data_IF_907200363142
#
_entry.id   IF_907200363142
#
_cell.length_a   1.000
_cell.length_b   1.000
_cell.length_c   1.000
_cell.angle_alpha   90.00
_cell.angle_beta   90.00
_cell.angle_gamma   90.00
#
_symmetry.space_group_name_H-M   'P 1'
#
loop_
_entity.id
_entity.type
_entity.pdbx_description
1 polymer ?
#
# COMPACT_ATOMS: atom_id res chain seq x y z
N UNK A 1 12.98 -18.36 16.53
CA UNK A 1 14.04 -18.68 15.91
C UNK A 1 14.29 -17.55 14.87
N UNK A 2 15.93 -17.07 14.55
CA UNK A 2 16.19 -16.00 14.43
C UNK A 2 15.86 -16.67 12.62
N UNK A 3 14.82 -15.65 11.70
CA UNK A 3 14.47 -15.92 10.27
C UNK A 3 15.83 -15.53 9.12
N UNK A 4 16.39 -15.95 8.89
CA UNK A 4 17.07 -15.12 8.03
C UNK A 4 16.69 -14.04 6.57
N UNK A 5 17.04 -13.25 6.30
CA UNK A 5 17.09 -12.26 5.47
C UNK A 5 16.55 -12.74 4.11
N UNK A 6 16.81 -14.05 3.36
CA UNK A 6 15.89 -14.90 2.39
C UNK A 6 14.76 -15.62 2.98
N UNK A 7 14.39 -16.31 4.16
CA UNK A 7 13.13 -16.70 4.19
C UNK A 7 12.42 -15.67 4.88
N UNK A 8 12.86 -14.49 5.09
CA UNK A 8 11.77 -13.18 5.54
C UNK A 8 11.68 -12.76 4.22
N UNK A 9 12.38 -12.91 3.07
CA UNK A 9 12.31 -12.43 1.82
C UNK A 9 10.90 -13.38 1.10
N UNK A 10 11.16 -14.59 1.46
CA UNK A 10 10.33 -15.80 0.98
C UNK A 10 8.80 -15.66 1.49
N UNK A 11 8.53 -15.22 2.67
CA UNK A 11 7.52 -15.15 3.51
C UNK A 11 6.75 -13.77 2.80
N UNK A 12 7.56 -12.59 2.96
CA UNK A 12 7.23 -11.29 2.18
C UNK A 12 6.63 -11.01 0.49
N UNK A 13 7.10 -12.33 -0.29
CA UNK A 13 7.02 -12.66 -1.44
C UNK A 13 5.30 -13.68 -1.51
N UNK A 14 5.58 -14.75 -0.53
CA UNK A 14 3.99 -15.46 -0.59
C UNK A 14 3.31 -14.55 -0.65
N UNK A 15 3.55 -13.53 0.97
CA UNK A 15 2.28 -12.77 1.80
C UNK A 15 1.69 -11.70 0.73
N UNK A 16 2.73 -11.53 -0.46
CA UNK A 16 2.20 -10.61 -1.54
C UNK A 16 1.53 -10.86 -2.64
N UNK A 17 1.89 -12.25 -2.85
CA UNK A 17 1.51 -13.15 -3.99
C UNK A 17 -0.26 -13.61 -3.95
N UNK A 18 -0.35 -13.43 -2.23
CA UNK A 18 -2.09 -13.45 -1.44
C UNK A 18 -2.63 -12.88 -1.39
N UNK A 19 -1.89 -11.16 -1.13
CA UNK A 19 -2.53 -9.98 -1.33
C UNK A 19 -2.55 -9.28 -2.10
N UNK A 20 -2.05 -9.84 -3.97
CA UNK A 20 -2.42 -9.81 -4.67
C UNK A 20 -3.59 -10.34 -5.59
N UNK A 21 -3.64 -11.71 -5.28
CA UNK A 21 -4.71 -12.36 -5.41
C UNK A 21 -6.21 -11.98 -4.64
N UNK A 22 -6.32 -11.36 -3.38
CA UNK A 22 -7.02 -10.53 -3.04
C UNK A 22 -7.59 -9.15 -3.50
N UNK A 23 -6.72 -9.06 -3.82
CA UNK A 23 -6.66 -7.26 -4.32
C UNK A 23 -7.24 -7.53 -5.66
N UNK A 24 -6.81 -8.32 -6.40
CA UNK A 24 -7.60 -8.58 -7.63
C UNK A 24 -9.04 -9.35 -7.49
N UNK A 25 -9.52 -10.39 -6.67
CA UNK A 25 -10.84 -10.33 -6.31
C UNK A 25 -11.83 -9.59 -6.17
N UNK A 26 -11.02 -8.69 -5.03
CA UNK A 26 -11.44 -7.40 -5.06
C UNK A 26 -12.04 -5.95 -5.58
N UNK A 27 -10.89 -6.20 -6.91
CA UNK A 27 -10.92 -5.32 -7.52
C UNK A 27 -11.76 -5.73 -8.41
N UNK A 28 -12.48 -6.89 -8.99
CA UNK A 28 -13.56 -7.41 -9.80
C UNK A 28 -14.30 -7.23 -9.07
N UNK A 29 -14.93 -7.84 -7.80
CA UNK A 29 -16.21 -7.10 -7.26
C UNK A 29 -16.77 -5.93 -6.80
N UNK A 30 -15.61 -4.82 -7.31
CA UNK A 30 -15.70 -3.46 -7.22
C UNK A 30 -16.33 -2.72 -8.57
N UNK A 31 -15.31 -3.71 -9.66
CA UNK A 31 -15.78 -3.20 -10.80
C UNK A 31 -17.43 -3.73 -10.60
N UNK A 32 -17.65 -4.94 -11.07
CA UNK A 32 -18.75 -5.38 -11.09
C UNK A 32 -19.91 -4.69 -10.30
N UNK A 33 -19.55 -4.51 -9.31
CA UNK A 33 -20.81 -3.16 -8.50
C UNK A 33 -21.04 -1.45 -9.10
N UNK A 34 -19.91 -1.38 -9.76
CA UNK A 34 -19.88 -0.26 -10.33
C UNK A 34 -20.50 -0.39 -11.81
N UNK A 35 -20.33 -1.58 -12.26
CA UNK A 35 -21.20 -1.81 -13.50
C UNK A 35 -22.36 -1.93 -13.02
N UNK A 36 -23.38 -2.69 -11.93
CA UNK A 36 -24.38 -3.12 -11.49
C UNK A 36 -24.94 -1.35 -11.57
N UNK A 37 -24.58 -0.16 -10.83
CA UNK A 37 -24.69 0.84 -10.33
C UNK A 37 -25.11 1.70 -11.70
N UNK A 38 -24.41 1.49 -12.72
CA UNK A 38 -24.44 2.61 -14.13
C UNK A 38 -25.27 1.66 -14.96
N UNK A 39 -25.53 0.62 -14.79
CA UNK A 39 -26.73 -0.08 -15.34
C UNK A 39 -28.54 0.22 -14.94
N UNK A 40 -28.39 0.38 -13.16
CA UNK A 40 -29.56 1.09 -12.70
C UNK A 40 -29.52 2.51 -12.59
N UNK A 41 -28.60 3.08 -13.89
CA UNK A 41 -28.69 4.65 -13.80
C UNK A 41 -27.90 5.58 -12.37
N UNK A 42 -27.57 5.15 -11.67
CA UNK A 42 -27.04 5.50 -10.38
C UNK A 42 -25.70 6.12 -10.59
N UNK A 43 -25.38 6.79 -11.68
CA UNK A 43 -23.97 7.28 -12.33
C UNK A 43 -23.28 7.81 -10.85
N UNK A 44 -23.64 8.46 -10.05
CA UNK A 44 -22.43 9.02 -9.18
C UNK A 44 -21.80 8.07 -8.23
N UNK A 45 -22.71 7.03 -7.92
CA UNK A 45 -22.66 5.98 -7.08
C UNK A 45 -21.97 5.35 -8.00
N UNK A 46 -22.28 4.36 -9.21
CA UNK A 46 -20.82 4.27 -9.86
C UNK A 46 -19.62 4.72 -10.31
N UNK A 47 -19.33 5.89 -10.00
CA UNK A 47 -18.01 6.55 -10.41
C UNK A 47 -17.38 6.40 -8.55
N UNK A 48 -17.64 6.91 -7.80
CA UNK A 48 -17.56 6.55 -6.25
C UNK A 48 -16.78 5.29 -6.24
N UNK A 49 -17.71 4.26 -6.34
CA UNK A 49 -17.29 3.01 -6.32
C UNK A 49 -16.19 2.98 -7.11
N UNK A 50 -16.55 2.94 -8.46
CA UNK A 50 -15.08 2.90 -9.34
C UNK A 50 -13.73 3.96 -8.62
N UNK A 51 -13.75 5.06 -8.74
CA UNK A 51 -12.48 5.28 -7.75
C UNK A 51 -12.36 5.78 -6.71
N UNK A 52 -13.16 5.66 -5.83
CA UNK A 52 -13.03 5.80 -4.63
C UNK A 52 -12.67 4.57 -3.68
N UNK A 53 -13.23 3.34 -4.40
CA UNK A 53 -13.08 2.13 -3.87
C UNK A 53 -12.22 1.35 -4.47
N UNK A 54 -11.67 1.07 -5.60
CA UNK A 54 -11.21 0.53 -6.38
C UNK A 54 -9.47 0.62 -5.94
N UNK A 55 -8.77 1.85 -6.16
CA UNK A 55 -7.37 2.33 -5.49
C UNK A 55 -7.35 2.33 -4.44
N UNK A 56 -8.02 2.68 -3.83
CA UNK A 56 -7.57 2.92 -1.91
C UNK A 56 -7.66 1.47 -1.48
N UNK A 57 -8.66 0.37 -1.93
CA UNK A 57 -8.99 -0.84 -1.13
C UNK A 57 -7.78 -1.21 -1.68
N UNK A 58 -7.21 -1.67 -2.86
CA UNK A 58 -6.31 -2.26 -3.25
C UNK A 58 -4.96 -2.10 -2.75
N UNK A 59 -4.88 -0.41 -2.49
CA UNK A 59 -3.32 -0.33 -1.89
C UNK A 59 -3.56 -0.85 -0.34
N UNK A 60 -4.62 -0.82 0.47
CA UNK A 60 -4.93 -1.04 1.56
C UNK A 60 -4.39 -2.26 1.82
N UNK A 61 -5.41 -3.33 0.97
CA UNK A 61 -4.87 -4.93 1.43
C UNK A 61 -2.85 -5.00 0.59
N UNK A 62 -2.74 -4.57 0.76
CA UNK A 62 -0.96 -4.48 0.08
C UNK A 62 -0.32 -4.40 0.87
N UNK A 63 -0.56 -3.05 1.70
CA UNK A 63 0.17 -1.91 2.55
C UNK A 63 -0.27 -2.95 4.03
N UNK A 64 -1.28 -3.41 4.38
CA UNK A 64 -1.89 -4.59 5.28
C UNK A 64 -1.08 -5.92 5.23
N UNK A 65 -1.34 -6.43 4.25
CA UNK A 65 -0.36 -7.60 4.25
C UNK A 65 0.57 -7.52 4.61
N UNK A 66 1.41 -6.56 4.36
CA UNK A 66 2.99 -6.52 4.19
C UNK A 66 3.41 -6.40 5.39
N UNK A 67 2.35 -5.40 6.06
CA UNK A 67 3.12 -4.66 7.72
C UNK A 67 2.61 -6.07 8.61
N UNK A 68 1.22 -7.06 8.35
CA UNK A 68 1.41 -7.83 8.64
C UNK A 68 2.46 -8.90 8.88
N UNK A 69 3.04 -8.90 7.73
CA UNK A 69 4.18 -10.22 7.65
C UNK A 69 5.58 -9.54 8.42
N UNK A 70 5.69 -8.04 7.87
CA UNK A 70 6.84 -7.58 8.67
C UNK A 70 6.73 -7.81 10.30
N UNK A 71 5.52 -7.71 11.08
CA UNK A 71 5.25 -7.75 12.68
C UNK A 71 5.48 -9.23 12.92
N UNK A 72 5.88 -10.33 11.85
CA UNK A 72 6.23 -11.33 12.29
C UNK A 72 8.01 -11.51 12.56
N UNK A 73 8.39 -10.89 12.16
CA UNK A 73 10.02 -11.19 11.80
C UNK A 73 10.58 -10.54 13.21
N UNK A 74 10.30 -9.48 13.82
CA UNK A 74 10.91 -9.16 14.79
C UNK A 74 10.02 -8.47 15.88
N UNK A 75 10.23 -8.91 17.18
CA UNK A 75 9.15 -8.77 18.10
C UNK A 75 9.74 -7.71 18.88
N UNK A 76 10.85 -7.11 18.48
CA UNK A 76 11.81 -5.80 19.23
C UNK A 76 10.27 -4.53 19.53
N UNK A 77 10.29 -3.87 20.33
CA UNK A 77 9.24 -2.95 20.43
C UNK A 77 9.74 -1.62 19.24
N UNK A 78 10.99 -1.65 19.19
CA UNK A 78 11.18 -0.51 18.00
C UNK A 78 10.93 -0.35 17.00
N UNK A 79 11.56 -1.70 16.55
CA UNK A 79 11.20 -2.25 15.37
C UNK A 79 9.59 -2.53 14.73
N UNK A 80 8.82 -2.91 15.60
CA UNK A 80 7.11 -3.31 15.51
C UNK A 80 6.42 -1.24 15.65
N UNK A 81 7.28 -0.50 16.47
CA UNK A 81 6.88 0.84 16.55
C UNK A 81 7.12 1.61 14.81
N UNK A 82 8.33 1.36 14.14
CA UNK A 82 8.40 1.75 12.81
C UNK A 82 7.69 1.26 11.77
N UNK A 83 7.33 -0.30 12.21
CA UNK A 83 6.18 -0.75 11.19
C UNK A 83 5.34 -0.36 11.30
N UNK A 84 4.43 0.01 12.43
CA UNK A 84 3.45 1.05 12.30
C UNK A 84 3.07 1.83 11.96
N UNK A 85 4.55 2.70 11.78
CA UNK A 85 4.67 4.34 11.19
C UNK A 85 4.38 4.22 10.09
N UNK A 86 5.35 3.37 9.41
CA UNK A 86 5.02 2.92 8.15
C UNK A 86 3.85 2.82 7.39
N UNK A 87 3.25 1.49 7.95
CA UNK A 87 1.81 1.43 8.04
C UNK A 87 0.74 2.55 7.79
N UNK A 88 0.65 3.57 8.92
CA UNK A 88 -0.02 4.70 9.24
C UNK A 88 0.30 5.95 8.26
N UNK A 89 1.50 5.83 7.76
CA UNK A 89 1.86 6.62 6.74
C UNK A 89 1.00 6.13 5.60
N UNK A 90 1.40 4.83 5.14
CA UNK A 90 0.61 4.39 3.83
C UNK A 90 -0.90 5.04 4.21
N UNK A 91 -1.25 4.56 4.69
CA UNK A 91 -2.74 4.61 5.37
C UNK A 91 -3.17 6.25 5.35
N UNK A 92 -2.28 7.11 5.12
CA UNK A 92 -2.64 8.19 5.64
C UNK A 92 -2.48 8.84 3.65
N UNK A 93 -1.51 8.53 2.85
CA UNK A 93 -1.56 8.37 1.94
C UNK A 93 -2.90 8.33 0.98
N UNK A 94 -3.50 6.61 1.62
CA UNK A 94 -4.65 6.62 0.88
C UNK A 94 -6.12 7.27 1.45
N UNK A 95 -6.41 7.88 2.56
CA UNK A 95 -7.31 8.80 3.19
C UNK A 95 -7.08 9.53 2.19
N UNK A 96 -5.85 10.50 1.88
CA UNK A 96 -5.81 11.31 1.28
C UNK A 96 -5.70 11.41 -0.48
N UNK A 97 -5.80 10.53 -0.55
CA UNK A 97 -6.18 9.77 -2.11
C UNK A 97 -7.88 10.02 -2.34
N UNK A 98 -8.43 9.25 -0.96
CA UNK A 98 -10.41 9.33 -1.02
C UNK A 98 -10.62 10.63 -1.16
N UNK A 99 -9.83 11.45 -0.54
CA UNK A 99 -10.09 13.10 -0.01
C UNK A 99 -10.44 13.60 -1.16
N UNK A 100 -9.03 13.39 -2.44
CA UNK A 100 -8.91 13.85 -3.50
C UNK A 100 -10.27 13.29 -4.38
N UNK A 101 -9.97 12.15 -4.72
CA UNK A 101 -10.96 11.79 -5.37
C UNK A 101 -12.20 12.31 -5.45
N UNK A 102 -12.96 12.60 -4.00
CA UNK A 102 -13.92 12.91 -3.89
C UNK A 102 -14.31 14.61 -4.24
N UNK A 103 -12.96 15.22 -3.80
CA UNK A 103 -13.28 16.63 -3.74
C UNK A 103 -12.93 16.52 -5.62
N UNK A 104 -12.56 16.01 -6.40
CA UNK A 104 -12.68 16.34 -7.80
C UNK A 104 -13.99 15.80 -8.27
N UNK A 105 -14.51 15.00 -7.63
CA UNK A 105 -15.85 14.05 -8.30
C UNK A 105 -17.05 15.68 -7.95
N UNK A 106 -16.77 16.05 -6.77
CA UNK A 106 -17.63 16.86 -6.08
C UNK A 106 -17.72 18.45 -6.88
N UNK A 107 -16.22 18.83 -6.86
CA UNK A 107 -15.87 19.78 -7.48
C UNK A 107 -14.73 19.89 -8.61
N UNK A 108 -14.81 19.51 -9.98
CA UNK A 108 -13.93 19.67 -10.70
C UNK A 108 -12.83 20.88 -11.03
N UNK A 109 -13.55 21.77 -11.03
CA UNK A 109 -12.80 22.99 -10.92
C UNK A 109 -11.06 23.31 -9.91
N UNK A 110 -11.46 22.48 -9.01
CA UNK A 110 -10.35 22.37 -8.16
C UNK A 110 -9.14 21.61 -8.20
N UNK A 111 -8.86 21.41 -9.62
CA UNK A 111 -7.55 20.15 -10.15
C UNK A 111 -6.29 20.82 -9.88
N UNK A 112 -6.32 22.28 -9.13
CA UNK A 112 -4.93 22.54 -8.49
C UNK A 112 -4.28 22.28 -7.45
N UNK A 113 -5.52 21.33 -7.15
CA UNK A 113 -5.48 20.43 -5.69
C UNK A 113 -4.48 19.31 -6.04
N UNK A 114 -4.63 18.60 -7.03
CA UNK A 114 -3.58 17.87 -7.89
C UNK A 114 -2.33 17.61 -7.34
N UNK A 115 -1.81 19.36 -7.28
CA UNK A 115 -0.08 19.58 -7.55
C UNK A 115 0.48 18.90 -5.62
N UNK A 116 -0.54 19.69 -4.96
CA UNK A 116 -0.32 19.18 -3.25
C UNK A 116 -0.34 17.84 -3.13
N UNK A 117 -1.44 17.23 -3.91
CA UNK A 117 -0.76 15.75 -4.09
C UNK A 117 -0.28 14.82 -4.07
N UNK A 118 0.61 14.91 -5.13
CA UNK A 118 1.80 14.86 -6.06
C UNK A 118 2.85 15.34 -5.03
N UNK A 119 3.17 16.33 -4.69
CA UNK A 119 4.08 17.00 -3.20
C UNK A 119 4.18 16.02 -2.18
N UNK A 120 2.79 15.69 -2.02
CA UNK A 120 2.24 14.95 -0.50
C UNK A 120 3.21 13.59 -1.10
N UNK A 121 2.50 12.99 -1.60
CA UNK A 121 2.82 11.39 -2.50
C UNK A 121 3.98 11.16 -2.41
N UNK A 122 5.30 12.59 -2.58
CA UNK A 122 6.45 12.54 -2.56
C UNK A 122 7.54 12.80 -1.57
N UNK A 123 7.13 13.49 -0.38
CA UNK A 123 6.70 13.57 1.08
C UNK A 123 6.88 11.70 2.00
N UNK A 124 6.06 11.54 1.00
CA UNK A 124 5.23 10.37 1.73
C UNK A 124 6.32 9.22 1.72
N UNK A 125 6.64 8.97 -0.21
CA UNK A 125 7.78 8.26 -0.61
C UNK A 125 8.98 8.26 0.18
N UNK A 126 9.63 9.84 0.28
CA UNK A 126 10.72 9.97 0.57
C UNK A 126 10.75 9.90 2.68
N UNK A 127 9.34 9.92 3.27
CA UNK A 127 9.14 9.13 4.33
C UNK A 127 9.37 7.83 5.02
N UNK A 128 8.79 7.00 3.90
CA UNK A 128 9.00 6.01 3.64
C UNK A 128 10.23 5.04 3.41
N UNK A 129 10.62 5.45 2.51
CA UNK A 129 12.56 5.33 2.10
C UNK A 129 13.28 5.46 3.53
N UNK A 130 13.19 6.84 4.15
CA UNK A 130 13.67 6.84 5.36
C UNK A 130 13.33 5.83 6.64
N UNK A 131 12.33 5.74 6.60
CA UNK A 131 11.70 4.37 7.79
C UNK A 131 12.24 3.09 7.77
N UNK A 132 12.60 2.73 6.37
CA UNK A 132 12.89 1.35 5.71
C UNK A 132 14.60 1.25 6.28
N UNK A 133 15.28 2.15 6.08
CA UNK A 133 17.09 2.79 6.14
C UNK A 133 16.72 2.37 8.12
N UNK A 134 15.80 2.82 9.09
CA UNK A 134 16.22 3.09 10.20
C UNK A 134 15.43 1.31 10.41
N UNK A 135 14.80 0.20 9.82
CA UNK A 135 14.28 -0.77 10.37
C UNK A 135 15.27 -1.29 9.79
N UNK A 136 16.42 -1.00 8.94
CA UNK A 136 17.47 -2.16 8.58
C UNK A 136 18.34 -1.68 9.20
N UNK A 137 18.43 -0.64 10.00
CA UNK A 137 19.71 -0.69 10.83
C UNK A 137 19.48 -1.16 12.22
N UNK A 138 17.81 -1.41 12.56
CA UNK A 138 17.72 -1.92 13.70
C UNK A 138 17.84 -3.40 13.41
N UNK A 139 17.32 -3.76 12.54
CA UNK A 139 17.23 -5.55 11.61
C UNK A 139 18.41 -5.35 10.66
N UNK A 140 19.64 -6.09 10.73
CA UNK A 140 20.22 -6.22 9.15
C UNK A 140 19.69 -7.34 8.70
N UNK A 141 18.94 -8.28 9.48
CA UNK A 141 18.29 -9.29 8.51
C UNK A 141 16.92 -8.16 7.63
N UNK A 142 15.99 -6.98 7.89
CA UNK A 142 15.09 -6.86 7.09
C UNK A 142 15.49 -6.69 5.82
N UNK A 143 14.00 -7.12 5.43
CA UNK A 143 14.40 -6.88 3.75
C UNK A 143 13.64 -5.76 3.16
N UNK A 144 14.85 -4.67 2.85
CA UNK A 144 14.39 -3.30 2.61
C UNK A 144 13.26 -3.40 1.00
N UNK A 145 13.11 -2.34 0.84
CA UNK A 145 12.20 -2.24 -0.23
C UNK A 145 13.10 -2.38 -1.63
N UNK A 146 14.22 -1.78 -1.83
CA UNK A 146 15.18 -2.05 -2.32
C UNK A 146 15.73 -3.36 -2.88
N UNK A 147 15.71 -4.27 -1.54
CA UNK A 147 16.00 -5.84 -1.63
C UNK A 147 15.01 -6.68 -2.15
N UNK A 148 13.91 -6.27 -1.78
CA UNK A 148 12.60 -6.85 -2.02
C UNK A 148 12.06 -6.59 -3.58
N UNK A 149 12.54 -5.26 -4.07
CA UNK A 149 12.68 -5.15 -5.38
C UNK A 149 13.56 -6.14 -6.41
N UNK A 150 14.70 -6.43 -6.28
CA UNK A 150 16.35 -6.88 -6.62
C UNK A 150 15.50 -8.50 -6.40
N UNK A 151 15.12 -8.89 -5.46
CA UNK A 151 14.74 -10.19 -4.77
C UNK A 151 13.71 -10.81 -6.09
N UNK A 152 12.84 -10.28 -6.28
CA UNK A 152 11.57 -10.36 -7.12
C UNK A 152 12.00 -10.97 -8.82
N UNK A 153 13.63 -10.13 -9.34
CA UNK A 153 13.79 -10.11 -10.28
C UNK A 153 15.22 -11.28 -10.67
N UNK A 154 14.87 -12.20 -9.02
CA UNK A 154 16.18 -12.58 -8.74
C UNK A 154 17.72 -12.65 -8.52
N UNK A 155 17.97 -11.04 -7.99
CA UNK A 155 19.41 -11.01 -7.65
C UNK A 155 19.05 -10.80 -6.16
N UNK A 156 19.76 -11.44 -5.39
CA UNK A 156 19.51 -11.82 -3.70
C UNK A 156 21.64 -11.59 -3.84
N UNK A 157 21.96 -10.67 -3.37
CA UNK A 157 23.60 -10.10 -2.77
C UNK A 157 23.49 -11.86 -1.61
N UNK A 158 24.43 -12.69 -2.19
CA UNK A 158 25.15 -12.94 -1.71
C UNK A 158 25.82 -13.12 -0.63
#
# INVERSE_FOLDING_TARGET
MNMTQRERFDHLYEAGKRSTRQALLLGVFIVLLGVIFWFTGERRLAELVGFVLFIPVILFVKVWARTKTLLTFNEAPDYRRLVWYEYWSGMAVIVIFCVLIVTLLLRPEQENILILVVAFNLFAWIASSKIDQKLANIDPEHVTHKAYERGKVGFFLK
#
